data_IF_168653874915
#
_entry.id   IF_168653874915
#
_cell.length_a   1.000
_cell.length_b   1.000
_cell.length_c   1.000
_cell.angle_alpha   90.00
_cell.angle_beta   90.00
_cell.angle_gamma   90.00
#
_symmetry.space_group_name_H-M   'P 1'
#
loop_
_entity.id
_entity.type
_entity.pdbx_description
1 polymer ?
#
# COMPACT_ATOMS: atom_id res chain seq x y z
N UNK A 1 20.39 -2.91 -24.50
CA UNK A 1 20.61 -1.15 -24.73
C UNK A 1 20.47 -0.77 -23.75
N UNK A 2 21.16 0.47 -22.92
CA UNK A 2 20.89 1.37 -22.20
C UNK A 2 19.75 2.11 -21.88
N UNK A 3 19.12 1.92 -22.08
CA UNK A 3 17.51 2.62 -22.56
C UNK A 3 16.83 1.34 -21.65
N UNK A 4 16.82 0.39 -22.46
CA UNK A 4 16.22 -0.98 -21.86
C UNK A 4 16.57 -1.60 -20.02
N UNK A 5 17.89 -1.20 -20.33
CA UNK A 5 18.19 -1.52 -18.58
C UNK A 5 17.18 -0.44 -17.83
N UNK A 6 17.83 0.46 -18.19
CA UNK A 6 16.84 1.86 -17.38
C UNK A 6 15.02 1.71 -17.08
N UNK A 7 14.93 0.98 -18.69
CA UNK A 7 13.23 0.87 -18.21
C UNK A 7 12.84 -0.18 -17.09
N UNK A 8 13.78 -1.29 -17.24
CA UNK A 8 13.10 -2.58 -16.17
C UNK A 8 13.79 -2.10 -15.06
N UNK A 9 15.11 -1.27 -14.77
CA UNK A 9 14.90 -0.63 -13.66
C UNK A 9 14.17 -0.07 -12.82
N UNK A 10 13.76 0.71 -13.81
CA UNK A 10 12.63 1.70 -13.10
C UNK A 10 11.23 1.07 -13.04
N UNK A 11 10.60 -0.17 -14.10
CA UNK A 11 9.62 -0.89 -13.78
C UNK A 11 10.15 -1.62 -12.49
N UNK A 12 11.42 -2.35 -12.41
CA UNK A 12 11.09 -2.67 -11.02
C UNK A 12 11.06 -1.95 -9.77
N UNK A 13 11.47 -0.90 -9.84
CA UNK A 13 11.58 0.02 -8.66
C UNK A 13 9.72 0.63 -8.03
N UNK A 14 8.69 0.36 -9.28
CA UNK A 14 7.75 0.92 -9.50
C UNK A 14 6.96 -0.67 -9.05
N UNK A 15 6.98 -1.41 -9.07
CA UNK A 15 6.71 -2.86 -8.35
C UNK A 15 7.28 -3.15 -7.30
N UNK A 16 8.50 -2.80 -7.07
CA UNK A 16 8.87 -2.81 -5.70
C UNK A 16 8.23 -2.24 -4.64
N UNK A 17 7.72 -0.44 -4.79
CA UNK A 17 7.06 0.13 -3.80
C UNK A 17 5.85 -0.17 -3.73
N UNK A 18 5.17 -0.96 -4.58
CA UNK A 18 3.81 -0.81 -4.46
C UNK A 18 3.62 -2.02 -3.31
N UNK A 19 4.61 -3.21 -2.92
CA UNK A 19 4.77 -4.35 -2.09
C UNK A 19 5.28 -3.70 -0.99
N UNK A 20 6.69 -3.06 -0.87
CA UNK A 20 7.31 -2.30 0.38
C UNK A 20 6.45 -1.39 0.81
N UNK A 21 5.32 -0.63 0.34
CA UNK A 21 4.40 0.10 1.04
C UNK A 21 3.76 -0.27 2.81
N UNK A 22 3.81 -1.34 2.37
CA UNK A 22 2.86 -2.71 3.12
C UNK A 22 3.79 -2.89 4.25
N UNK A 23 5.04 -2.76 4.00
CA UNK A 23 5.74 -3.19 5.59
C UNK A 23 5.52 -2.79 6.67
N UNK A 24 5.24 -1.16 6.29
CA UNK A 24 5.51 0.09 7.30
C UNK A 24 4.10 -0.36 8.30
N UNK A 25 2.87 -0.75 7.78
CA UNK A 25 1.58 -0.73 8.15
C UNK A 25 1.57 -2.24 8.75
N UNK A 26 2.34 -3.41 8.60
CA UNK A 26 2.12 -4.68 8.57
C UNK A 26 1.84 -5.14 10.22
N UNK A 27 2.61 -4.09 10.69
CA UNK A 27 2.59 -4.38 12.35
C UNK A 27 1.32 -4.15 12.69
N UNK A 28 0.70 -2.95 12.34
CA UNK A 28 -0.81 -2.29 12.67
C UNK A 28 -1.75 -3.43 13.12
N UNK A 29 -1.88 -4.30 12.26
CA UNK A 29 -2.48 -5.58 11.40
C UNK A 29 -2.53 -6.77 12.06
N UNK A 30 -1.34 -6.90 12.69
CA UNK A 30 -0.49 -8.07 13.12
C UNK A 30 -0.97 -7.84 14.55
N UNK A 31 -0.75 -7.28 15.15
CA UNK A 31 -0.81 -6.43 16.52
C UNK A 31 -2.06 -7.17 17.62
N UNK A 32 -2.85 -7.50 17.41
CA UNK A 32 -4.26 -8.24 17.66
C UNK A 32 -4.58 -9.75 17.28
N UNK A 33 -3.41 -10.66 16.90
CA UNK A 33 -3.23 -11.66 16.66
C UNK A 33 -2.93 -12.53 18.24
N UNK A 34 -3.11 -13.66 18.38
CA UNK A 34 -2.56 -14.30 20.00
C UNK A 34 -1.28 -14.24 20.12
N UNK A 35 -0.83 -14.42 20.98
CA UNK A 35 1.14 -14.53 21.59
C UNK A 35 1.39 -15.52 21.05
N UNK A 36 0.78 -16.65 21.10
CA UNK A 36 1.42 -18.31 20.40
C UNK A 36 1.06 -18.44 19.27
N UNK A 37 0.64 -17.27 18.22
CA UNK A 37 0.88 -17.40 16.95
C UNK A 37 1.94 -17.94 16.42
N UNK A 38 2.23 -19.24 15.72
CA UNK A 38 3.87 -19.56 14.93
C UNK A 38 4.25 -18.16 14.02
N UNK A 39 5.55 -17.10 14.19
CA UNK A 39 5.90 -16.59 13.46
C UNK A 39 5.88 -16.64 12.13
N UNK A 40 6.43 -17.93 11.39
CA UNK A 40 6.81 -18.37 10.06
C UNK A 40 5.12 -18.50 10.11
N UNK A 41 4.34 -18.68 10.35
CA UNK A 41 2.76 -18.72 9.71
C UNK A 41 2.45 -17.02 9.52
N UNK A 42 2.33 -16.22 10.59
CA UNK A 42 1.85 -14.97 10.41
C UNK A 42 2.56 -14.51 9.14
N UNK A 43 4.14 -14.54 9.08
CA UNK A 43 5.13 -14.31 7.76
C UNK A 43 4.29 -14.93 6.19
N UNK A 44 4.01 -16.20 6.28
CA UNK A 44 3.57 -16.79 5.01
C UNK A 44 2.22 -16.38 4.58
N UNK A 45 1.15 -16.23 5.66
CA UNK A 45 0.05 -15.88 5.21
C UNK A 45 0.00 -14.13 5.44
N UNK A 46 0.95 -13.63 5.47
CA UNK A 46 0.52 -12.17 4.79
C UNK A 46 1.64 -11.71 4.22
N UNK A 47 2.49 -12.96 3.83
CA UNK A 47 3.16 -12.76 2.09
C UNK A 47 2.61 -12.84 1.42
N UNK A 48 1.47 -13.97 1.41
CA UNK A 48 0.99 -14.81 0.46
C UNK A 48 -0.38 -14.10 -0.18
N UNK A 49 -0.79 -13.39 1.36
CA UNK A 49 -2.09 -12.90 1.15
C UNK A 49 -2.12 -11.22 0.46
N UNK A 50 -1.00 -10.90 0.47
CA UNK A 50 -0.82 -9.83 -0.02
C UNK A 50 0.17 -10.10 -1.53
N UNK A 51 0.80 -11.07 -1.90
CA UNK A 51 1.84 -11.42 -2.77
C UNK A 51 0.68 -11.54 -3.98
N UNK A 52 -0.21 -12.44 -3.83
CA UNK A 52 -0.96 -12.87 -5.23
C UNK A 52 -1.95 -11.98 -5.63
N UNK A 53 -2.89 -11.24 -4.67
CA UNK A 53 -3.76 -9.98 -5.33
C UNK A 53 -2.91 -9.02 -5.76
N UNK A 54 -1.85 -8.41 -5.28
CA UNK A 54 -1.16 -7.56 -6.00
C UNK A 54 -0.27 -7.69 -7.35
N UNK A 55 -0.01 -8.96 -7.23
CA UNK A 55 0.40 -9.51 -8.59
C UNK A 55 -0.39 -9.66 -9.67
N UNK A 56 -1.96 -10.43 -9.55
CA UNK A 56 -2.73 -10.40 -10.21
C UNK A 56 -3.19 -9.09 -10.95
N UNK A 57 -3.59 -8.40 -9.83
CA UNK A 57 -3.90 -6.68 -10.72
C UNK A 57 -2.67 -6.14 -11.06
N UNK A 58 -1.30 -6.23 -10.65
CA UNK A 58 -0.16 -5.74 -11.72
C UNK A 58 -0.61 -6.12 -13.13
N UNK A 59 -0.14 -7.70 -13.30
CA UNK A 59 -0.68 -8.05 -14.36
C UNK A 59 -1.46 -8.08 -15.23
N UNK A 60 -2.90 -7.47 -14.48
CA UNK A 60 -4.03 -6.85 -15.46
C UNK A 60 -3.46 -5.83 -15.92
N UNK A 61 -3.20 -4.66 -14.67
CA UNK A 61 -3.36 -3.83 -15.40
C UNK A 61 -2.28 -3.58 -16.74
N UNK A 62 -0.94 -4.50 -16.41
CA UNK A 62 0.27 -4.22 -17.89
C UNK A 62 -0.80 -4.95 -19.37
N UNK A 63 -1.61 -5.98 -18.88
CA UNK A 63 -2.29 -6.84 -20.09
C UNK A 63 -3.23 -5.42 -20.80
N UNK A 64 -4.25 -5.02 -19.72
CA UNK A 64 -4.92 -3.73 -19.99
C UNK A 64 -4.23 -2.57 -20.97
N UNK A 65 -3.01 -2.28 -20.33
CA UNK A 65 -2.30 -1.11 -20.98
C UNK A 65 -1.69 -1.55 -22.49
N UNK A 66 -1.56 -2.98 -22.95
CA UNK A 66 -0.71 -3.37 -23.87
C UNK A 66 -1.93 -3.79 -25.33
N UNK A 67 -3.01 -3.36 -24.80
CA UNK A 67 -4.18 -3.60 -25.68
C UNK A 67 -3.96 -2.35 -26.76
N UNK A 68 -3.90 -2.68 -27.79
CA UNK A 68 -3.75 -1.79 -29.24
C UNK A 68 -4.85 -1.24 -29.96
N UNK A 69 -6.02 -1.80 -29.38
CA UNK A 69 -7.36 -1.18 -30.28
C UNK A 69 -7.58 0.02 -29.31
N UNK A 70 -7.83 0.84 -31.16
CA UNK A 70 -8.07 2.20 -30.76
C UNK A 70 -9.08 2.96 -29.39
N UNK A 71 -10.30 1.98 -29.49
CA UNK A 71 -11.47 2.25 -28.27
C UNK A 71 -10.98 2.38 -27.20
N UNK A 72 -9.67 1.09 -26.29
CA UNK A 72 -9.25 1.08 -25.54
C UNK A 72 -7.98 2.30 -25.13
N UNK A 73 -7.74 3.05 -26.04
CA UNK A 73 -6.39 4.06 -25.92
C UNK A 73 -7.37 5.09 -25.82
N UNK A 74 -8.96 5.17 -26.77
CA UNK A 74 -9.69 6.38 -26.40
C UNK A 74 -10.38 6.34 -25.09
N UNK A 75 -10.35 5.49 -24.48
CA UNK A 75 -11.55 5.13 -23.26
C UNK A 75 -10.09 5.05 -21.92
N UNK A 76 -8.88 5.45 -22.35
CA UNK A 76 -8.01 5.82 -21.09
C UNK A 76 -7.70 7.03 -21.49
N UNK A 77 -7.47 7.68 -22.35
CA UNK A 77 -7.38 9.13 -22.49
C UNK A 77 -8.22 10.10 -21.91
N UNK A 78 -10.07 9.80 -22.37
CA UNK A 78 -11.06 10.27 -21.60
C UNK A 78 -11.42 10.16 -20.04
N UNK A 79 -10.98 8.49 -19.78
CA UNK A 79 -11.33 8.62 -18.36
C UNK A 79 -10.32 7.76 -17.69
N UNK A 80 -8.78 8.02 -17.68
CA UNK A 80 -7.59 7.25 -17.23
C UNK A 80 -8.10 5.63 -17.46
N UNK A 81 -7.60 4.90 -15.90
CA UNK A 81 -7.68 3.80 -15.58
C UNK A 81 -9.27 3.39 -14.86
N UNK A 82 -10.02 4.43 -14.82
CA UNK A 82 -11.06 3.98 -14.40
C UNK A 82 -12.37 4.06 -15.39
N UNK A 83 -12.18 4.82 -16.71
CA UNK A 83 -12.59 4.79 -18.21
C UNK A 83 -12.51 3.28 -18.84
N UNK A 84 -10.72 2.89 -19.31
CA UNK A 84 -10.43 1.68 -19.28
C UNK A 84 -11.54 0.75 -18.96
N UNK A 85 -11.22 0.61 -17.93
CA UNK A 85 -12.65 -0.55 -16.97
C UNK A 85 -13.64 -1.17 -17.57
N UNK A 86 -14.32 0.78 -17.62
CA UNK A 86 -15.42 0.68 -18.07
C UNK A 86 -15.36 0.03 -19.42
N UNK A 87 -14.90 0.25 -20.57
CA UNK A 87 -14.73 -0.39 -21.83
C UNK A 87 -14.40 -1.78 -21.51
N UNK A 88 -13.53 -2.45 -21.20
CA UNK A 88 -13.43 -4.14 -20.34
C UNK A 88 -15.06 -4.53 -20.61
N UNK A 89 -15.60 -3.61 -19.64
CA UNK A 89 -16.89 -4.01 -19.13
C UNK A 89 -18.06 -3.70 -20.00
N UNK A 90 -17.92 -2.76 -21.19
CA UNK A 90 -18.97 -2.80 -22.13
C UNK A 90 -19.53 -3.79 -23.00
N UNK A 91 -18.96 -4.83 -22.84
CA UNK A 91 -19.74 -6.06 -23.75
C UNK A 91 -20.62 -6.86 -22.79
N UNK A 92 -20.69 -6.66 -21.34
CA UNK A 92 -21.51 -6.56 -20.78
C UNK A 92 -22.93 -6.00 -20.40
N UNK A 93 -23.07 -4.79 -21.12
CA UNK A 93 -23.91 -3.86 -21.26
C UNK A 93 -24.49 -3.49 -19.68
N UNK A 94 -26.26 -3.36 -19.33
CA UNK A 94 -25.88 -2.73 -18.10
C UNK A 94 -25.72 -3.27 -17.19
N UNK A 95 -25.05 -4.06 -17.25
CA UNK A 95 -24.70 -5.57 -15.98
C UNK A 95 -23.03 -4.80 -15.51
N UNK A 96 -22.69 -4.80 -16.90
CA UNK A 96 -21.10 -4.49 -16.60
C UNK A 96 -21.22 -2.66 -15.59
N UNK A 97 -22.17 -1.85 -16.03
CA UNK A 97 -22.52 -0.51 -15.26
C UNK A 97 -22.48 -0.90 -13.78
N UNK A 98 -23.68 -1.92 -13.58
CA UNK A 98 -23.36 -2.67 -12.27
C UNK A 98 -21.93 -3.28 -11.17
N UNK A 99 -21.21 -3.66 -12.26
CA UNK A 99 -20.20 -4.00 -11.81
C UNK A 99 -19.53 -3.40 -11.55
N UNK A 100 -19.04 -2.21 -12.24
CA UNK A 100 -18.38 -0.98 -12.49
C UNK A 100 -18.85 -0.25 -10.73
N UNK A 101 -20.16 0.29 -10.26
CA UNK A 101 -20.06 0.80 -9.51
C UNK A 101 -19.84 -0.75 -8.34
N UNK A 102 -19.89 -1.37 -8.47
CA UNK A 102 -19.27 -2.19 -7.32
C UNK A 102 -18.09 -2.09 -7.08
N UNK A 103 -17.02 -1.88 -8.07
CA UNK A 103 -15.53 -1.82 -8.35
C UNK A 103 -14.99 -0.57 -7.90
N UNK A 104 -15.91 0.59 -8.00
CA UNK A 104 -15.68 1.81 -7.40
C UNK A 104 -16.21 1.89 -5.82
N UNK A 105 -17.22 1.27 -5.32
CA UNK A 105 -17.15 0.70 -4.00
C UNK A 105 -15.94 -0.18 -3.21
N UNK A 106 -15.58 -0.89 -3.82
CA UNK A 106 -14.37 -1.81 -3.33
C UNK A 106 -13.33 -1.25 -3.12
N UNK A 107 -12.87 0.25 -4.17
CA UNK A 107 -11.78 1.24 -3.87
C UNK A 107 -11.89 2.47 -2.80
N UNK A 108 -13.35 2.48 -2.16
CA UNK A 108 -13.35 2.66 -0.87
C UNK A 108 -13.40 1.81 0.28
N UNK A 109 -13.63 0.24 0.48
CA UNK A 109 -13.42 -0.47 0.73
C UNK A 109 -11.87 -0.67 1.01
N UNK A 110 -11.13 -0.86 0.15
CA UNK A 110 -9.67 -0.86 0.60
C UNK A 110 -8.75 0.08 1.23
N UNK A 111 -9.67 1.46 1.00
CA UNK A 111 -9.03 2.67 1.85
C UNK A 111 -9.40 2.91 3.35
N UNK A 112 -10.15 1.72 3.27
CA UNK A 112 -10.43 1.95 5.48
C UNK A 112 -9.15 1.49 5.90
N UNK A 113 -8.34 0.68 5.99
CA UNK A 113 -7.34 -0.28 6.61
C UNK A 113 -6.14 0.98 6.60
N UNK A 114 -6.16 1.32 4.81
CA UNK A 114 -5.15 2.68 5.10
C UNK A 114 -5.36 4.28 5.86
N UNK A 115 -6.76 3.95 6.00
CA UNK A 115 -7.24 5.64 6.88
C UNK A 115 -6.83 4.75 8.60
N UNK A 116 -7.11 3.72 8.76
CA UNK A 116 -7.58 3.61 10.13
C UNK A 116 -5.85 3.30 10.87
N UNK A 117 -4.86 2.78 10.04
CA UNK A 117 -3.37 3.06 10.26
C UNK A 117 -3.26 4.13 10.18
N UNK A 118 -3.11 5.26 9.59
CA UNK A 118 -2.59 6.81 9.43
C UNK A 118 -3.42 7.16 10.87
N UNK A 119 -4.41 7.20 11.33
CA UNK A 119 -5.24 7.57 12.73
C UNK A 119 -4.24 6.57 14.14
N UNK A 120 -3.91 5.67 13.62
CA UNK A 120 -2.94 4.98 14.93
C UNK A 120 -1.32 5.67 14.72
N UNK A 121 -1.20 5.52 13.84
CA UNK A 121 0.57 6.16 13.77
C UNK A 121 0.39 7.79 14.09
N UNK A 122 -0.48 8.48 13.98
CA UNK A 122 -0.66 9.87 14.76
C UNK A 122 -1.05 9.84 15.90
N UNK A 123 -1.56 8.59 16.64
CA UNK A 123 -1.84 8.67 17.77
C UNK A 123 -0.59 8.20 18.33
N UNK A 124 0.43 7.43 17.99
CA UNK A 124 1.89 7.18 17.83
C UNK A 124 2.86 7.80 18.23
N UNK A 125 2.71 9.46 17.97
CA UNK A 125 3.26 10.44 17.97
C UNK A 125 3.56 11.12 19.07
N UNK A 126 2.74 11.20 19.75
CA UNK A 126 2.93 11.26 20.96
C UNK A 126 1.56 11.47 22.20
N UNK A 127 1.99 11.44 23.49
CA UNK A 127 0.84 11.66 24.75
C UNK A 127 -0.41 12.66 24.10
N UNK A 128 0.06 13.91 23.82
CA UNK A 128 -1.13 14.47 23.03
C UNK A 128 -2.08 14.36 22.20
N UNK A 129 -1.39 13.71 21.18
CA UNK A 129 -1.75 13.33 20.27
C UNK A 129 -2.82 11.65 20.55
N UNK A 130 -2.23 11.22 21.08
CA UNK A 130 -3.61 9.80 21.83
C UNK A 130 -4.77 10.06 22.51
N UNK A 131 -4.53 11.11 22.85
CA UNK A 131 -5.81 12.16 23.96
C UNK A 131 -6.82 11.90 23.13
N UNK A 132 -6.95 12.30 22.12
CA UNK A 132 -7.50 12.68 21.19
C UNK A 132 -8.30 11.10 19.94
N UNK A 133 -9.62 11.13 20.36
CA UNK A 133 -10.40 9.79 19.69
C UNK A 133 -10.02 9.54 18.42
N UNK A 134 -9.70 8.21 18.05
CA UNK A 134 -9.33 7.61 16.57
C UNK A 134 -9.83 8.13 15.43
N UNK A 135 -11.24 8.24 16.14
CA UNK A 135 -12.60 8.56 14.60
C UNK A 135 -12.11 10.02 14.45
N UNK A 136 -11.66 10.89 14.99
CA UNK A 136 -11.04 12.25 14.74
C UNK A 136 -9.88 12.31 13.92
N UNK A 137 -9.07 11.59 14.12
CA UNK A 137 -8.07 11.65 12.85
C UNK A 137 -8.34 10.84 12.04
N UNK A 138 -9.00 9.97 11.90
CA UNK A 138 -9.48 9.35 10.54
C UNK A 138 -10.50 10.16 9.92
N UNK A 139 -11.36 11.08 10.37
CA UNK A 139 -12.27 11.89 9.58
C UNK A 139 -10.92 13.09 8.99
N UNK A 140 -10.07 13.59 9.57
CA UNK A 140 -8.95 14.38 9.38
C UNK A 140 -8.46 14.08 7.90
N UNK A 141 -7.87 12.70 8.15
CA UNK A 141 -7.30 11.69 7.54
C UNK A 141 -7.97 11.80 5.87
N UNK A 142 -9.34 11.45 5.69
CA UNK A 142 -10.69 11.51 5.26
C UNK A 142 -10.62 12.96 3.96
N UNK A 143 -10.50 13.79 4.66
CA UNK A 143 -10.62 14.99 4.37
C UNK A 143 -9.69 15.57 3.46
N UNK A 144 -8.55 15.07 3.96
CA UNK A 144 -7.35 15.74 3.45
C UNK A 144 -6.90 14.73 2.50
N UNK A 145 -7.01 13.81 2.48
CA UNK A 145 -6.30 13.04 1.23
C UNK A 145 -7.87 13.09 0.17
N UNK A 146 -9.17 13.59 0.18
CA UNK A 146 -10.56 13.51 -0.80
C UNK A 146 -9.85 14.44 -1.41
N UNK A 147 -9.69 15.97 -0.42
CA UNK A 147 -9.27 17.06 -1.07
C UNK A 147 -7.88 17.37 -2.02
N UNK A 148 -7.02 16.33 -1.48
CA UNK A 148 -6.09 15.86 -2.54
C UNK A 148 -6.15 15.36 -3.74
N UNK A 149 -7.18 14.21 -3.62
CA UNK A 149 -7.38 13.76 -4.77
C UNK A 149 -8.43 14.78 -6.04
N UNK A 150 -9.53 15.20 -5.06
CA UNK A 150 -9.95 16.10 -6.13
C UNK A 150 -8.93 17.46 -6.86
N UNK A 151 -8.12 17.78 -6.34
CA UNK A 151 -7.19 18.95 -6.64
C UNK A 151 -6.09 18.43 -7.27
N UNK A 152 -5.63 16.66 -7.67
CA UNK A 152 -4.83 15.95 -8.27
C UNK A 152 -4.86 15.10 -9.55
N UNK A 153 -6.79 15.65 -9.47
CA UNK A 153 -7.29 14.54 -10.72
C UNK A 153 -6.71 14.88 -11.97
N UNK A 154 -6.25 16.18 -12.43
CA UNK A 154 -5.83 16.99 -13.77
C UNK A 154 -4.56 16.06 -13.74
N UNK A 155 -3.55 15.60 -12.83
CA UNK A 155 -2.41 15.65 -12.62
C UNK A 155 -1.78 14.02 -12.05
N UNK A 156 -2.74 13.34 -11.78
CA UNK A 156 -3.02 11.63 -11.00
C UNK A 156 -1.72 11.34 -10.94
N UNK A 157 -1.40 10.47 -12.75
CA UNK A 157 -0.20 9.87 -13.03
C UNK A 157 0.66 10.06 -12.63
N UNK A 158 1.28 12.04 -12.74
CA UNK A 158 2.28 12.09 -12.34
C UNK A 158 2.65 12.34 -10.91
N UNK A 159 1.60 13.21 -10.26
CA UNK A 159 1.57 12.38 -8.80
C UNK A 159 2.00 11.55 -8.15
N UNK A 160 1.23 10.32 -8.84
CA UNK A 160 1.38 8.98 -8.38
C UNK A 160 2.84 7.91 -8.93
N UNK A 161 3.06 8.14 -9.93
CA UNK A 161 4.61 7.71 -10.24
C UNK A 161 5.17 8.42 -9.12
N UNK A 162 5.57 10.20 -9.42
CA UNK A 162 6.62 10.45 -8.25
C UNK A 162 6.10 10.31 -7.10
N UNK A 163 5.35 9.68 -6.36
CA UNK A 163 5.22 9.42 -4.70
C UNK A 163 5.36 8.15 -4.77
N UNK A 164 5.24 7.13 -5.81
CA UNK A 164 5.54 5.82 -5.80
C UNK A 164 6.90 5.78 -5.42
N UNK A 165 7.83 6.54 -6.25
CA UNK A 165 9.44 6.81 -6.19
C UNK A 165 9.65 6.75 -5.21
N UNK A 166 9.57 8.05 -4.68
CA UNK A 166 9.47 8.64 -3.38
C UNK A 166 9.33 7.70 -2.01
N UNK A 167 8.46 6.66 -2.10
CA UNK A 167 8.14 5.65 -1.53
C UNK A 167 8.81 4.70 -1.21
N UNK A 168 9.06 4.23 -1.95
CA UNK A 168 10.17 2.92 -2.63
C UNK A 168 11.51 3.06 -2.34
N UNK A 169 11.85 4.59 -2.32
CA UNK A 169 13.25 5.00 -1.73
C UNK A 169 13.15 4.68 -0.56
N UNK A 170 12.11 5.17 0.52
CA UNK A 170 12.52 5.53 2.05
C UNK A 170 12.21 4.15 2.81
N UNK A 171 11.22 2.95 2.00
CA UNK A 171 10.67 2.02 2.48
C UNK A 171 11.53 0.93 2.63
N UNK A 172 12.57 1.04 1.33
CA UNK A 172 13.45 0.28 1.32
C UNK A 172 14.58 0.30 2.59
N UNK A 173 14.94 1.48 2.91
CA UNK A 173 16.05 1.49 3.65
C UNK A 173 15.56 0.91 4.84
N UNK A 174 13.96 1.70 5.66
CA UNK A 174 13.34 0.86 6.65
C UNK A 174 13.80 -0.31 6.67
N UNK A 175 12.87 -0.74 5.70
CA UNK A 175 13.39 -2.66 5.39
C UNK A 175 14.65 -3.05 5.94
N UNK A 176 15.33 -2.32 5.43
CA UNK A 176 17.33 -3.05 5.95
C UNK A 176 17.35 -2.36 7.06
N UNK A 177 17.08 -1.32 7.55
CA UNK A 177 17.40 -1.06 9.13
C UNK A 177 16.44 -2.06 9.78
N UNK A 178 15.60 -2.26 9.87
CA UNK A 178 14.53 -3.59 10.17
C UNK A 178 14.86 -4.91 10.20
N UNK A 179 15.59 -5.30 9.53
CA UNK A 179 15.83 -6.78 9.00
C UNK A 179 17.39 -6.64 9.76
N UNK A 180 18.08 -5.41 9.74
CA UNK A 180 19.43 -5.47 10.32
C UNK A 180 19.50 -5.67 11.66
N UNK A 181 18.63 -4.55 12.19
CA UNK A 181 17.96 -5.24 13.88
C UNK A 181 17.52 -6.42 14.25
N UNK A 182 16.84 -6.72 13.39
CA UNK A 182 16.02 -8.01 13.26
C UNK A 182 17.24 -9.40 13.60
N UNK A 183 17.86 -9.40 12.43
CA UNK A 183 18.81 -10.94 11.98
C UNK A 183 19.80 -9.99 12.71
N UNK A 184 20.69 -9.21 13.01
CA UNK A 184 22.17 -8.90 13.52
C UNK A 184 22.27 -9.01 14.82
N UNK A 185 21.34 -7.30 15.20
CA UNK A 185 21.47 -7.30 16.97
C UNK A 185 20.33 -7.32 17.70
N UNK A 186 19.19 -8.35 17.65
CA UNK A 186 18.29 -8.71 18.12
C UNK A 186 18.34 -10.52 17.83
N UNK A 187 18.94 -10.98 17.10
CA UNK A 187 18.68 -12.39 16.78
C UNK A 187 19.36 -13.37 18.31
N UNK A 188 18.87 -14.68 18.43
CA UNK A 188 18.89 -14.87 19.73
C UNK A 188 20.32 -14.62 20.97
N UNK A 189 21.09 -14.74 19.69
CA UNK A 189 22.30 -14.88 20.49
C UNK A 189 23.49 -13.44 19.37
N UNK A 190 22.65 -12.61 19.68
CA UNK A 190 22.72 -11.10 18.94
C UNK A 190 23.56 -10.41 20.06
N UNK A 191 23.83 -9.14 20.08
CA UNK A 191 24.60 -8.22 20.84
C UNK A 191 23.78 -7.48 21.93
N UNK A 192 22.19 -7.31 21.38
CA UNK A 192 21.15 -6.81 22.04
C UNK A 192 19.88 -7.81 22.53
N UNK A 193 20.14 -8.95 22.60
CA UNK A 193 19.77 -9.97 23.25
C UNK A 193 18.16 -10.24 21.96
N UNK A 194 17.34 -11.01 22.76
CA UNK A 194 16.25 -10.76 21.78
C UNK A 194 15.08 -10.13 22.50
N UNK A 195 13.98 -9.67 21.79
CA UNK A 195 12.68 -8.40 21.69
C UNK A 195 12.14 -9.23 23.70
N UNK A 196 12.61 -8.15 24.30
CA UNK A 196 11.81 -7.91 25.75
C UNK A 196 10.70 -7.40 25.53
N UNK A 197 9.54 -7.61 25.76
CA UNK A 197 7.71 -7.08 25.82
C UNK A 197 7.89 -6.19 26.53
N UNK A 198 8.37 -6.32 27.74
CA UNK A 198 8.09 -5.63 29.19
C UNK A 198 8.99 -4.40 28.62
N UNK A 199 9.94 -4.08 28.73
CA UNK A 199 10.34 -3.05 28.43
C UNK A 199 9.91 -2.09 27.12
N UNK A 200 8.77 -2.23 26.15
CA UNK A 200 8.23 -1.12 25.67
C UNK A 200 8.02 -0.01 26.11
N UNK A 201 7.15 -0.18 26.96
CA UNK A 201 6.30 0.98 27.74
C UNK A 201 7.19 1.27 29.04
N UNK A 202 8.11 1.23 28.73
CA UNK A 202 9.80 1.76 29.88
C UNK A 202 10.39 2.93 29.46
N UNK A 203 9.88 4.18 29.77
CA UNK A 203 10.63 5.58 29.27
C UNK A 203 12.16 5.22 29.44
N UNK A 204 12.77 4.74 30.54
CA UNK A 204 14.04 4.58 31.03
C UNK A 204 14.50 3.22 31.00
N UNK A 205 13.95 2.48 29.64
CA UNK A 205 15.01 1.22 29.22
C UNK A 205 14.49 1.03 27.40
#
# INVERSE_FOLDING_TARGET
GRALSADILSFGGIVFGSFTGWALVAADYNCRLPADTPPMRVFLLTFFGLFIPICFVQILGAALMTITDPAYILAYADGSTGGLIAQVLSPWGHFGQFVLVLLALSVVANNIPNTYSTGLSIQALGHPFAIIPRFFWVFIAFIAYTVAGVIGREHFNAILSNFLSILSYWTAFFIVIVAEEHFIFRRKNGPLGGYNLDDYDTPSK
#
